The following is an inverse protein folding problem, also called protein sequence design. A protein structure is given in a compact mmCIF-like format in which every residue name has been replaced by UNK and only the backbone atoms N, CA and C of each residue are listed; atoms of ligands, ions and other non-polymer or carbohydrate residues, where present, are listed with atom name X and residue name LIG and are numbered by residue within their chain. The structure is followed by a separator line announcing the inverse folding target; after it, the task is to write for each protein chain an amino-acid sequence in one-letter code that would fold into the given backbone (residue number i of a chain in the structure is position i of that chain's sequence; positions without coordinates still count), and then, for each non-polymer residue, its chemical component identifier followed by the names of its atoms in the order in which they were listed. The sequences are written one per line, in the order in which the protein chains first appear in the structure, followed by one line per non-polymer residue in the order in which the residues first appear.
data_IF_375104248925
#
_entry.id   IF_375104248925
#
_cell.length_a   1.000
_cell.length_b   1.000
_cell.length_c   1.000
_cell.angle_alpha   90.00
_cell.angle_beta   90.00
_cell.angle_gamma   90.00
#
_symmetry.space_group_name_H-M   'P 1'
#
loop_
_entity.id
_entity.type
_entity.pdbx_description
1 polymer ?
#
# COMPACT_ATOMS: atom_id res chain seq x y z
N UNK A 1 8.81 -7.67 5.67
CA UNK A 1 7.35 -8.16 6.16
C UNK A 1 6.64 -9.47 5.96
N UNK A 2 6.74 -9.82 4.72
CA UNK A 2 6.69 -11.26 4.21
C UNK A 2 7.26 -12.62 4.90
N UNK A 3 7.95 -12.57 5.59
CA UNK A 3 8.52 -13.45 6.80
C UNK A 3 8.18 -13.66 7.71
N UNK A 4 7.85 -12.94 8.62
CA UNK A 4 7.30 -12.71 9.88
C UNK A 4 5.70 -13.36 9.63
N UNK A 5 4.76 -13.20 8.82
CA UNK A 5 3.47 -13.44 8.64
C UNK A 5 3.68 -14.61 7.95
N UNK A 6 3.94 -15.24 7.22
CA UNK A 6 4.61 -16.38 6.93
C UNK A 6 4.83 -17.43 8.54
N UNK A 7 6.00 -17.10 9.25
CA UNK A 7 5.73 -17.80 10.38
C UNK A 7 4.94 -17.80 11.67
N UNK A 8 3.83 -16.61 11.55
CA UNK A 8 3.09 -16.79 12.64
C UNK A 8 1.99 -17.59 11.71
N UNK A 9 1.42 -17.51 10.44
CA UNK A 9 0.44 -18.60 9.85
C UNK A 9 0.88 -19.83 10.22
N UNK A 10 2.46 -20.23 10.12
CA UNK A 10 3.11 -21.70 10.63
C UNK A 10 2.87 -21.92 12.22
N UNK A 11 2.82 -21.17 12.82
CA UNK A 11 3.00 -21.51 14.49
C UNK A 11 1.61 -21.07 14.64
N UNK A 12 0.67 -20.79 13.91
CA UNK A 12 -0.91 -20.85 14.38
C UNK A 12 -1.09 -22.63 14.15
N UNK A 13 -0.95 -22.76 12.39
CA UNK A 13 -1.25 -24.14 12.01
C UNK A 13 -0.50 -24.95 13.32
N UNK A 14 0.41 -24.89 13.72
CA UNK A 14 1.22 -26.23 14.15
C UNK A 14 0.06 -26.32 15.86
N UNK A 15 0.18 -24.69 16.37
CA UNK A 15 -0.90 -24.61 17.52
C UNK A 15 -2.52 -25.48 17.28
N UNK A 16 -3.07 -24.66 16.00
CA UNK A 16 -4.52 -25.37 16.00
C UNK A 16 -3.95 -26.90 16.21
N UNK A 17 -3.15 -27.10 15.25
CA UNK A 17 -2.84 -29.48 14.83
C UNK A 17 -2.91 -30.13 16.36
N UNK A 18 -2.05 -29.12 17.21
CA UNK A 18 -1.80 -29.15 18.53
C UNK A 18 -3.25 -29.57 19.71
N UNK A 19 -3.43 -27.93 19.62
CA UNK A 19 -4.97 -28.05 20.54
C UNK A 19 -6.18 -28.66 19.93
N UNK A 20 -5.97 -29.35 18.75
CA UNK A 20 -6.93 -30.64 18.04
C UNK A 20 -6.89 -31.63 18.21
N UNK A 21 -5.24 -32.45 18.88
CA UNK A 21 -4.91 -33.34 19.63
C UNK A 21 -5.29 -33.29 20.85
N UNK A 22 -4.77 -32.62 21.60
CA UNK A 22 -5.53 -32.49 22.74
C UNK A 22 -6.89 -32.43 23.00
N UNK A 23 -7.97 -31.90 22.37
CA UNK A 23 -9.12 -31.80 22.52
C UNK A 23 -9.67 -34.07 21.81
N UNK A 24 -8.73 -34.38 21.48
CA UNK A 24 -9.21 -35.97 20.94
C UNK A 24 -8.81 -36.82 21.97
N UNK A 25 -7.59 -36.64 22.77
CA UNK A 25 -7.28 -36.94 23.95
C UNK A 25 -8.35 -37.15 25.00
N UNK A 26 -8.39 -35.66 25.21
CA UNK A 26 -9.61 -35.39 26.39
C UNK A 26 -10.75 -35.90 25.97
N UNK A 27 -11.53 -36.34 24.63
CA UNK A 27 -12.50 -37.12 24.12
C UNK A 27 -12.46 -38.36 24.75
N UNK A 28 -11.53 -39.00 24.32
CA UNK A 28 -10.81 -40.25 24.91
C UNK A 28 -11.42 -40.86 26.39
N UNK A 29 -10.80 -39.57 26.80
CA UNK A 29 -11.21 -39.66 28.18
C UNK A 29 -12.51 -39.48 28.99
N UNK A 30 -13.65 -38.96 28.21
CA UNK A 30 -14.67 -38.65 28.49
C UNK A 30 -14.31 -37.06 29.42
N UNK A 31 -14.15 -36.28 29.25
CA UNK A 31 -14.05 -35.41 29.47
C UNK A 31 -14.44 -34.46 28.39
N UNK A 32 -15.85 -34.18 28.69
CA UNK A 32 -16.57 -32.76 27.57
C UNK A 32 -16.36 -31.60 27.72
N UNK A 33 -16.03 -31.15 28.30
CA UNK A 33 -15.38 -30.11 29.04
C UNK A 33 -14.13 -29.30 28.19
N UNK A 34 -12.99 -30.61 28.64
CA UNK A 34 -11.76 -29.90 28.18
C UNK A 34 -11.93 -30.06 26.45
N UNK A 35 -12.81 -31.00 26.29
CA UNK A 35 -12.40 -31.16 24.82
C UNK A 35 -13.56 -30.40 23.95
N UNK A 36 -14.99 -29.72 24.09
CA UNK A 36 -15.03 -28.53 23.83
C UNK A 36 -14.00 -27.39 23.75
N UNK A 37 -13.28 -26.99 24.91
CA UNK A 37 -12.26 -25.80 24.76
C UNK A 37 -11.44 -26.13 24.29
N UNK A 38 -10.55 -27.00 23.68
CA UNK A 38 -9.84 -27.19 22.88
C UNK A 38 -10.03 -27.63 21.43
N UNK A 39 -11.32 -27.60 21.01
CA UNK A 39 -12.04 -27.69 19.55
C UNK A 39 -12.06 -26.46 19.11
N UNK A 40 -12.76 -25.49 20.39
CA UNK A 40 -12.98 -24.45 19.96
C UNK A 40 -11.64 -23.31 19.87
N UNK A 41 -10.68 -23.74 20.94
CA UNK A 41 -9.47 -23.25 20.68
C UNK A 41 -8.41 -23.22 19.10
N UNK A 42 -8.62 -24.43 19.00
CA UNK A 42 -8.38 -25.02 17.47
C UNK A 42 -9.04 -23.83 16.68
N UNK A 43 -10.34 -24.09 16.62
CA UNK A 43 -11.38 -23.30 15.50
C UNK A 43 -10.47 -21.87 15.44
N UNK A 44 -10.57 -21.34 16.90
CA UNK A 44 -10.14 -19.85 16.94
C UNK A 44 -8.67 -19.82 16.20
N UNK A 45 -7.49 -20.68 16.39
CA UNK A 45 -6.40 -20.50 15.40
C UNK A 45 -6.18 -20.51 14.16
N UNK A 46 -7.04 -21.60 13.89
CA UNK A 46 -7.84 -21.55 12.25
C UNK A 46 -8.41 -20.18 11.13
N UNK A 47 -9.70 -20.07 12.63
CA UNK A 47 -10.07 -18.42 11.79
C UNK A 47 -9.25 -17.28 12.13
N UNK A 48 -7.81 -16.94 13.01
CA UNK A 48 -7.15 -16.30 13.13
C UNK A 48 -6.07 -15.80 11.35
N UNK A 49 -5.69 -17.44 11.23
CA UNK A 49 -5.08 -17.78 10.11
C UNK A 49 -5.71 -17.19 9.10
N UNK A 50 -6.88 -17.00 8.97
CA UNK A 50 -8.30 -17.11 8.01
C UNK A 50 -8.17 -15.26 7.84
N UNK A 51 -8.60 -14.63 8.93
CA UNK A 51 -8.30 -13.46 8.93
C UNK A 51 -7.12 -13.14 8.44
N UNK A 52 -6.02 -12.84 9.12
CA UNK A 52 -4.90 -12.76 8.80
C UNK A 52 -4.49 -12.25 6.58
N UNK A 53 -5.20 -13.88 6.33
CA UNK A 53 -5.16 -13.97 5.14
C UNK A 53 -5.50 -12.87 4.37
N UNK A 54 -7.02 -12.77 4.77
CA UNK A 54 -7.90 -11.77 4.05
C UNK A 54 -7.71 -10.37 4.26
N UNK A 55 -7.19 -9.86 5.54
CA UNK A 55 -6.78 -8.75 5.79
C UNK A 55 -5.37 -8.62 4.54
N UNK A 56 -4.35 -9.75 4.11
CA UNK A 56 -3.84 -9.01 3.21
C UNK A 56 -4.19 -8.81 2.00
N UNK A 57 -5.38 -9.71 1.44
CA UNK A 57 -5.81 -9.89 0.11
C UNK A 57 -6.48 -8.31 -0.02
N UNK A 58 -7.03 -7.99 1.21
CA UNK A 58 -7.89 -6.37 1.17
C UNK A 58 -6.89 -5.34 0.96
N UNK A 59 -5.60 -5.88 1.69
CA UNK A 59 -4.28 -4.28 1.16
C UNK A 59 -3.69 -4.87 0.41
N UNK A 60 -3.48 -5.85 -0.83
CA UNK A 60 -3.05 -5.85 -2.11
C UNK A 60 -4.30 -5.09 -2.73
N UNK A 61 -5.74 -5.35 -2.68
CA UNK A 61 -6.93 -4.62 -3.46
C UNK A 61 -6.82 -3.27 -3.73
N UNK A 62 -6.24 -2.69 -2.25
CA UNK A 62 -6.55 -1.07 -1.66
C UNK A 62 -5.51 -1.04 -2.72
N UNK A 63 -3.86 -1.71 -2.59
CA UNK A 63 -2.84 -1.17 -3.18
C UNK A 63 -2.93 -1.24 -4.68
N UNK A 64 -3.55 -2.24 -5.44
CA UNK A 64 -3.46 -2.51 -6.47
C UNK A 64 -4.74 -1.36 -7.22
N UNK A 65 -5.53 -0.56 -6.40
CA UNK A 65 -6.51 0.64 -6.70
C UNK A 65 -5.34 1.79 -6.57
N UNK A 66 -4.70 2.20 -5.53
CA UNK A 66 -4.04 3.18 -5.68
C UNK A 66 -2.81 3.28 -6.77
N UNK A 67 -2.46 2.16 -7.15
CA UNK A 67 -1.13 2.14 -8.25
C UNK A 67 -2.35 2.19 -9.85
N UNK A 68 -3.54 1.79 -10.15
CA UNK A 68 -4.42 2.49 -11.18
C UNK A 68 -4.82 3.76 -10.87
N UNK A 69 -4.78 3.99 -9.71
CA UNK A 69 -5.66 5.81 -9.47
C UNK A 69 -4.11 6.91 -9.83
N UNK A 70 -3.12 6.43 -9.62
CA UNK A 70 -1.81 6.82 -9.51
C UNK A 70 -1.89 7.94 -10.77
N UNK A 71 -1.48 9.33 -10.95
CA UNK A 71 -1.62 10.20 -12.11
C UNK A 71 0.12 9.49 -12.68
N UNK A 72 0.15 9.64 -13.90
CA UNK A 72 1.58 9.32 -14.89
C UNK A 72 2.21 10.22 -13.91
N UNK A 73 3.56 9.69 -13.73
CA UNK A 73 4.53 10.40 -13.16
C UNK A 73 5.11 11.35 -14.19
N UNK A 74 4.95 12.16 -14.93
CA UNK A 74 5.79 13.22 -15.30
C UNK A 74 6.76 13.42 -15.09
N UNK A 75 8.09 12.76 -15.55
CA UNK A 75 9.34 12.85 -14.92
C UNK A 75 9.87 14.12 -15.68
N UNK A 76 9.80 15.20 -15.51
CA UNK A 76 10.35 16.34 -16.09
C UNK A 76 11.84 16.32 -15.61
N UNK A 77 12.46 15.91 -16.89
CA UNK A 77 13.86 16.04 -16.71
C UNK A 77 14.37 17.40 -15.86
N UNK A 78 15.68 17.24 -15.58
CA UNK A 78 16.51 18.20 -14.50
C UNK A 78 16.24 19.34 -15.96
N UNK A 79 16.68 18.82 -16.93
CA UNK A 79 17.06 19.14 -18.43
C UNK A 79 16.01 20.59 -18.51
N UNK A 80 14.56 20.13 -18.92
CA UNK A 80 13.63 20.39 -19.16
C UNK A 80 12.98 21.68 -18.23
N UNK A 81 13.38 21.40 -16.72
CA UNK A 81 12.96 21.97 -15.80
C UNK A 81 13.98 23.54 -16.09
N UNK A 82 15.12 23.14 -16.37
CA UNK A 82 16.03 24.47 -16.22
C UNK A 82 15.99 24.85 -17.36
N UNK A 83 15.44 24.69 -18.72
CA UNK A 83 15.23 25.03 -20.21
C UNK A 83 13.70 26.03 -19.64
N UNK A 84 12.75 25.51 -19.63
CA UNK A 84 11.45 26.40 -18.53
C UNK A 84 11.98 27.73 -17.58
N UNK A 85 13.22 27.08 -16.95
CA UNK A 85 13.55 28.77 -15.89
C UNK A 85 13.89 29.51 -16.84
N UNK A 86 14.98 29.21 -17.46
CA UNK A 86 16.03 29.60 -18.40
C UNK A 86 15.08 30.74 -19.11
N UNK A 87 13.99 30.17 -20.04
CA UNK A 87 12.94 30.99 -20.65
C UNK A 87 12.30 31.78 -19.90
N UNK A 88 12.29 31.84 -18.52
CA UNK A 88 11.30 32.82 -17.91
C UNK A 88 11.48 33.98 -17.88
N UNK A 89 13.24 33.67 -17.55
CA UNK A 89 14.40 34.68 -16.90
C UNK A 89 14.65 35.51 -18.45
N UNK A 90 14.47 35.21 -19.47
CA UNK A 90 14.90 35.68 -21.08
C UNK A 90 13.31 36.21 -21.29
N UNK A 91 11.81 36.16 -20.48
CA UNK A 91 10.46 36.67 -20.93
C UNK A 91 10.82 37.85 -20.10
N UNK A 92 11.04 37.97 -18.87
CA UNK A 92 11.32 39.01 -17.77
C UNK A 92 12.55 40.25 -18.16
N UNK A 93 13.80 39.78 -18.97
CA UNK A 93 14.58 40.66 -19.28
C UNK A 93 14.19 41.37 -20.17
N UNK A 94 13.38 40.28 -21.40
CA UNK A 94 12.77 41.73 -22.57
C UNK A 94 11.43 42.40 -22.24
N UNK A 95 10.68 42.14 -20.86
CA UNK A 95 9.92 43.01 -20.33
C UNK A 95 10.36 44.64 -19.85
N UNK A 96 11.62 44.30 -19.09
CA UNK A 96 12.39 45.18 -18.13
C UNK A 96 12.99 45.94 -19.34
N UNK A 97 13.62 45.64 -19.96
CA UNK A 97 14.55 46.14 -21.19
C UNK A 97 13.64 46.94 -22.47
N UNK A 98 12.22 46.49 -22.50
CA UNK A 98 11.09 47.23 -23.51
C UNK A 98 10.89 48.67 -22.94
N UNK A 99 11.01 48.24 -21.31
CA UNK A 99 10.36 49.53 -20.19
C UNK A 99 8.79 49.13 -19.86
N UNK A 100 8.52 48.09 -19.95
CA UNK A 100 7.21 47.78 -19.82
C UNK A 100 6.82 46.89 -18.82
N UNK A 101 5.92 46.80 -17.59
CA UNK A 101 6.01 46.05 -16.80
C UNK A 101 5.17 44.62 -17.28
N UNK A 102 5.84 43.39 -16.97
CA UNK A 102 5.17 41.93 -16.93
C UNK A 102 3.81 42.18 -16.73
N UNK A 103 3.23 41.61 -17.43
CA UNK A 103 1.72 41.41 -16.87
C UNK A 103 1.48 39.76 -17.58
N UNK A 104 1.53 38.79 -16.50
CA UNK A 104 1.63 37.51 -16.42
C UNK A 104 -0.13 37.00 -16.77
N UNK A 105 -1.02 37.99 -16.43
CA UNK A 105 -2.36 37.37 -16.81
C UNK A 105 -2.81 37.77 -18.52
N UNK A 106 -1.49 38.34 -19.41
CA UNK A 106 -1.97 38.73 -20.59
C UNK A 106 -0.80 38.02 -21.72
N UNK A 107 0.29 37.65 -20.50
CA UNK A 107 1.54 37.54 -21.55
C UNK A 107 1.06 35.95 -21.88
N UNK A 108 0.62 35.77 -22.99
CA UNK A 108 0.99 34.28 -23.89
C UNK A 108 1.85 33.88 -24.14
N UNK A 109 3.00 33.33 -23.77
CA UNK A 109 4.53 32.73 -24.07
C UNK A 109 3.82 32.06 -25.42
N UNK A 110 4.73 32.15 -26.34
CA UNK A 110 5.10 31.45 -27.80
C UNK A 110 5.30 30.31 -27.36
N UNK A 111 5.98 29.63 -26.65
CA UNK A 111 6.78 28.30 -26.87
C UNK A 111 5.73 27.38 -26.15
N UNK A 112 4.64 27.57 -26.01
CA UNK A 112 3.35 26.61 -25.62
C UNK A 112 2.81 25.90 -26.82
N UNK A 113 4.18 25.20 -27.41
CA UNK A 113 3.67 24.27 -28.64
C UNK A 113 3.87 22.95 -28.28
N UNK A 114 2.84 21.89 -27.96
CA UNK A 114 3.37 20.74 -27.26
C UNK A 114 3.73 19.84 -28.15
#
# INVERSE_FOLDING_TARGET
MRRTSYTLSVLYALLAVGLFRCALVSHERGSVGYTAFFAAASIGAALAIVHVSWLHDEYRDVLAELDRRRPPIRIVSLEDQKAADRAADCCELWWTTAGAEHDPATCTRKDTTA
#
